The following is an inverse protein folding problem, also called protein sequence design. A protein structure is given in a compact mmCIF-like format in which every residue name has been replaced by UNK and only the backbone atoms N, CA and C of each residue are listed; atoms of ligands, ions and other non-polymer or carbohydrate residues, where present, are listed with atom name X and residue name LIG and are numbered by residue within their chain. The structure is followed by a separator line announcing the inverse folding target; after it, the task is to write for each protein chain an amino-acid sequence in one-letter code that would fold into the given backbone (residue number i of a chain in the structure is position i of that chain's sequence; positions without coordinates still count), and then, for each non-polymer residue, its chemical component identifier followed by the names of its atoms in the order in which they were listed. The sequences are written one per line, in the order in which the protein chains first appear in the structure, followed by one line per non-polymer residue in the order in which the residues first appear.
data_IF_038323732768
#
_entry.id   IF_038323732768
#
_cell.length_a   1.000
_cell.length_b   1.000
_cell.length_c   1.000
_cell.angle_alpha   90.00
_cell.angle_beta   90.00
_cell.angle_gamma   90.00
#
_symmetry.space_group_name_H-M   'P 1'
#
loop_
_entity.id
_entity.type
_entity.pdbx_description
1 polymer ?
#
# COMPACT_ATOMS: atom_id res chain seq x y z
N UNK A 1 22.19 73.22 -45.83
CA UNK A 1 23.44 71.51 -45.62
C UNK A 1 22.44 71.13 -44.63
N UNK A 2 21.95 70.15 -44.90
CA UNK A 2 20.93 69.17 -44.62
C UNK A 2 21.52 68.03 -44.21
N UNK A 3 22.05 67.87 -43.01
CA UNK A 3 22.34 66.31 -43.10
C UNK A 3 21.24 65.40 -42.94
N UNK A 4 21.34 64.42 -44.00
CA UNK A 4 20.66 62.97 -43.95
C UNK A 4 21.00 62.04 -43.18
N UNK A 5 20.58 62.22 -41.78
CA UNK A 5 20.76 60.73 -40.99
C UNK A 5 19.85 59.54 -41.72
N UNK A 6 20.60 58.78 -42.26
CA UNK A 6 20.23 57.52 -42.34
C UNK A 6 19.83 56.44 -41.18
N UNK A 7 18.47 55.87 -41.40
CA UNK A 7 18.28 55.08 -40.31
C UNK A 7 18.81 53.80 -40.15
N UNK A 8 19.91 53.07 -39.03
CA UNK A 8 20.18 51.91 -38.61
C UNK A 8 19.42 50.85 -39.04
N UNK A 9 19.97 50.14 -39.58
CA UNK A 9 19.35 48.60 -39.87
C UNK A 9 19.23 48.06 -38.85
N UNK A 10 18.48 47.70 -37.78
CA UNK A 10 18.99 46.89 -36.98
C UNK A 10 18.95 45.55 -37.19
N UNK A 11 20.23 45.10 -37.90
CA UNK A 11 20.38 43.50 -38.45
C UNK A 11 20.08 42.87 -37.27
N UNK A 12 19.02 42.03 -37.21
CA UNK A 12 18.23 41.18 -36.57
C UNK A 12 18.78 39.47 -36.76
N UNK A 13 19.49 39.42 -36.74
CA UNK A 13 20.18 38.27 -37.22
C UNK A 13 19.39 36.68 -36.67
N UNK A 14 18.75 35.59 -37.60
CA UNK A 14 17.64 35.05 -37.21
C UNK A 14 18.77 34.04 -36.14
N UNK A 15 18.02 33.97 -35.04
CA UNK A 15 19.02 32.80 -34.37
C UNK A 15 18.83 31.06 -34.49
N UNK A 16 20.25 30.93 -34.97
CA UNK A 16 20.30 29.70 -35.40
C UNK A 16 20.21 28.93 -34.08
N UNK A 17 19.14 27.75 -33.88
CA UNK A 17 19.11 27.04 -33.54
C UNK A 17 20.11 25.69 -33.51
N UNK A 18 20.97 25.61 -32.59
CA UNK A 18 22.11 24.84 -32.85
C UNK A 18 21.82 23.66 -32.04
N UNK A 19 21.34 22.00 -33.14
CA UNK A 19 21.09 20.87 -32.90
C UNK A 19 21.73 20.73 -31.69
N UNK A 20 22.79 20.42 -30.99
CA UNK A 20 23.91 20.48 -30.30
C UNK A 20 23.41 21.31 -28.89
N UNK A 21 22.89 22.10 -28.89
CA UNK A 21 22.22 23.08 -27.86
C UNK A 21 21.01 22.20 -27.35
N UNK A 22 19.82 21.79 -28.85
CA UNK A 22 18.47 21.30 -28.47
C UNK A 22 18.89 19.82 -27.82
N UNK A 23 19.68 18.54 -28.15
CA UNK A 23 20.03 17.60 -27.92
C UNK A 23 20.30 17.66 -26.27
N UNK A 24 21.66 18.82 -26.13
CA UNK A 24 21.77 18.90 -24.48
C UNK A 24 20.17 18.84 -24.18
N UNK A 25 19.63 20.00 -24.52
CA UNK A 25 18.61 20.34 -23.02
C UNK A 25 17.54 19.22 -23.42
N UNK A 26 17.80 18.16 -24.43
CA UNK A 26 16.44 17.27 -24.54
C UNK A 26 17.04 15.85 -23.25
N UNK A 27 18.54 15.90 -22.88
CA UNK A 27 18.88 14.98 -22.49
C UNK A 27 19.00 15.65 -20.91
N UNK A 28 19.33 16.85 -20.68
CA UNK A 28 18.92 17.54 -19.11
C UNK A 28 17.57 17.36 -19.18
N UNK A 29 16.57 17.94 -19.65
CA UNK A 29 15.23 17.23 -19.11
C UNK A 29 14.87 15.58 -18.94
N UNK A 30 15.61 15.42 -19.76
CA UNK A 30 15.55 13.45 -19.34
C UNK A 30 15.76 13.00 -18.30
N UNK A 31 17.10 13.76 -17.97
CA UNK A 31 17.29 12.87 -16.47
C UNK A 31 16.73 13.98 -15.72
N UNK A 32 16.72 14.81 -15.56
CA UNK A 32 15.63 15.41 -14.08
C UNK A 32 14.06 14.92 -14.16
N UNK A 33 14.13 14.56 -15.49
CA UNK A 33 12.60 13.72 -15.42
C UNK A 33 12.86 12.37 -14.76
N UNK A 34 13.66 11.85 -15.21
CA UNK A 34 14.01 10.33 -14.59
C UNK A 34 14.33 10.44 -12.87
N UNK A 35 14.86 11.55 -12.44
CA UNK A 35 15.77 12.13 -11.23
C UNK A 35 14.41 12.46 -10.29
N UNK A 36 13.50 13.07 -10.74
CA UNK A 36 12.24 12.93 -10.29
C UNK A 36 10.92 12.21 -9.82
N UNK A 37 10.92 10.96 -10.87
CA UNK A 37 10.11 9.91 -11.17
C UNK A 37 11.44 9.24 -9.74
N UNK A 38 12.38 8.95 -9.73
CA UNK A 38 12.67 8.14 -9.07
C UNK A 38 12.63 8.48 -7.49
N UNK A 39 12.96 9.86 -6.83
CA UNK A 39 12.40 10.54 -5.65
C UNK A 39 11.35 10.21 -5.03
N UNK A 40 10.32 10.34 -6.02
CA UNK A 40 8.78 10.03 -6.01
C UNK A 40 8.44 8.08 -5.66
N UNK A 41 9.52 7.45 -6.74
CA UNK A 41 9.07 6.00 -5.61
C UNK A 41 9.94 6.04 -4.63
N UNK A 42 11.19 6.43 -3.85
CA UNK A 42 11.73 6.23 -2.94
C UNK A 42 10.82 6.77 -1.85
N UNK A 43 10.03 7.72 -1.90
CA UNK A 43 8.89 8.41 -0.84
C UNK A 43 7.77 7.86 -0.86
N UNK A 44 7.54 7.15 -1.98
CA UNK A 44 6.23 5.90 -1.68
C UNK A 44 6.48 4.70 -1.09
N UNK A 45 7.61 4.32 -0.97
CA UNK A 45 8.00 3.06 0.07
C UNK A 45 7.54 2.67 1.37
N UNK A 46 7.95 4.00 2.14
CA UNK A 46 7.70 4.15 3.73
C UNK A 46 6.05 4.07 3.55
N UNK A 47 5.20 4.87 2.53
CA UNK A 47 3.85 5.14 2.96
C UNK A 47 3.12 3.84 2.45
N UNK A 48 3.67 2.40 1.53
CA UNK A 48 3.68 1.84 0.82
C UNK A 48 3.97 0.51 2.39
N UNK A 49 4.58 0.48 2.84
CA UNK A 49 4.64 0.03 4.34
C UNK A 49 3.78 0.23 5.02
N UNK A 50 3.42 1.63 5.49
CA UNK A 50 2.91 1.60 6.30
C UNK A 50 0.99 1.51 5.81
N UNK A 51 0.89 1.09 4.40
CA UNK A 51 -0.82 1.02 4.38
C UNK A 51 -0.62 -0.59 4.46
N UNK A 52 0.56 -1.04 4.00
CA UNK A 52 0.47 -2.64 4.87
C UNK A 52 0.08 -2.82 5.87
N UNK A 53 0.69 -1.94 6.91
CA UNK A 53 0.47 -2.47 8.38
C UNK A 53 -0.95 -2.30 8.57
N UNK A 54 -0.99 -0.89 8.51
CA UNK A 54 -2.65 -0.54 8.31
C UNK A 54 -3.65 -1.43 8.01
N UNK A 55 -3.68 -1.97 6.90
CA UNK A 55 -4.09 -2.56 6.20
C UNK A 55 -4.37 -4.37 7.21
N UNK A 56 -3.34 -4.72 7.39
CA UNK A 56 -3.69 -5.87 8.57
C UNK A 56 -4.11 -5.59 10.11
N UNK A 57 -3.74 -4.46 10.65
CA UNK A 57 -3.96 -4.19 11.74
C UNK A 57 -5.83 -3.86 11.71
N UNK A 58 -6.48 -3.10 10.74
CA UNK A 58 -7.94 -3.23 10.79
C UNK A 58 -8.56 -4.51 9.99
N UNK A 59 -7.66 -5.38 9.11
CA UNK A 59 -8.37 -6.85 8.87
C UNK A 59 -8.19 -7.17 10.61
N UNK A 60 -7.32 -7.64 11.07
CA UNK A 60 -7.19 -8.02 12.27
C UNK A 60 -8.56 -7.65 13.27
N UNK A 61 -8.43 -6.21 13.33
CA UNK A 61 -9.28 -5.71 14.16
C UNK A 61 -10.93 -6.07 13.97
N UNK A 62 -11.50 -6.13 12.84
CA UNK A 62 -12.64 -6.60 12.11
C UNK A 62 -12.81 -7.70 12.46
N UNK A 63 -11.61 -8.93 12.59
CA UNK A 63 -11.79 -10.24 12.55
C UNK A 63 -12.41 -10.75 13.77
N UNK A 64 -11.48 -10.22 14.98
CA UNK A 64 -12.10 -9.81 16.75
C UNK A 64 -12.89 -9.31 16.35
N UNK A 65 -13.66 -8.11 16.24
CA UNK A 65 -15.16 -7.85 16.04
C UNK A 65 -16.50 -8.69 15.90
N UNK A 66 -16.05 -9.11 14.62
CA UNK A 66 -17.09 -10.20 13.81
C UNK A 66 -16.94 -11.44 14.19
N UNK A 67 -16.77 -12.12 14.84
CA UNK A 67 -16.78 -13.32 15.71
C UNK A 67 -15.84 -14.21 14.31
N UNK A 68 -14.47 -14.15 14.21
CA UNK A 68 -13.84 -14.87 13.26
C UNK A 68 -14.28 -14.30 11.66
N UNK A 69 -14.93 -13.70 11.21
CA UNK A 69 -16.01 -13.57 10.00
C UNK A 69 -15.20 -12.47 9.31
N UNK A 70 -14.70 -13.07 7.90
CA UNK A 70 -13.78 -12.28 6.83
C UNK A 70 -14.63 -10.88 6.20
N UNK A 71 -13.84 -9.93 6.26
CA UNK A 71 -15.17 -8.83 5.29
C UNK A 71 -15.05 -9.59 3.58
N UNK A 72 -16.15 -8.52 3.06
CA UNK A 72 -16.11 -9.13 1.72
C UNK A 72 -15.86 -8.11 0.88
N UNK A 73 -15.61 -6.90 0.81
CA UNK A 73 -15.56 -5.73 0.83
C UNK A 73 -14.60 -4.39 0.74
N UNK A 74 -14.04 -3.24 0.65
CA UNK A 74 -13.94 -2.57 0.98
C UNK A 74 -14.42 -1.15 1.83
N UNK A 75 -16.13 -1.44 1.25
CA UNK A 75 -17.19 -0.95 2.40
C UNK A 75 -17.28 -1.05 3.47
N UNK A 76 -17.44 -2.46 3.92
CA UNK A 76 -17.30 -3.00 4.71
C UNK A 76 -16.73 -3.21 5.51
N UNK A 77 -15.29 -2.68 5.81
CA UNK A 77 -13.78 -2.47 6.05
C UNK A 77 -14.16 -0.51 6.51
N UNK A 78 -14.54 0.43 5.30
CA UNK A 78 -14.58 1.52 5.70
C UNK A 78 -16.16 1.73 6.77
N UNK A 79 -16.98 0.99 6.93
CA UNK A 79 -18.09 0.74 7.82
C UNK A 79 -17.70 0.93 9.41
N UNK A 80 -16.96 -0.24 9.12
CA UNK A 80 -16.62 -0.66 10.51
C UNK A 80 -15.25 0.25 11.01
N UNK A 81 -14.73 0.85 9.99
CA UNK A 81 -13.68 1.44 10.55
C UNK A 81 -14.06 2.94 10.94
N UNK A 82 -15.09 3.38 10.92
CA UNK A 82 -16.17 4.80 10.56
C UNK A 82 -16.83 4.45 12.41
N UNK A 83 -17.55 2.99 12.29
CA UNK A 83 -18.43 2.88 13.37
C UNK A 83 -17.87 2.40 14.92
N UNK A 84 -16.44 1.90 14.28
CA UNK A 84 -15.39 1.12 15.92
C UNK A 84 -14.92 2.46 16.58
N UNK A 85 -14.79 3.73 15.84
CA UNK A 85 -14.42 4.62 16.43
C UNK A 85 -12.47 4.32 16.69
N UNK A 86 -12.03 3.56 15.66
CA UNK A 86 -10.51 3.23 16.04
C UNK A 86 -10.00 4.42 15.82
N UNK A 87 -9.32 4.77 16.43
CA UNK A 87 -8.05 5.69 16.35
C UNK A 87 -6.90 5.35 15.62
N UNK A 88 -7.40 5.23 14.34
CA UNK A 88 -5.88 4.65 13.17
C UNK A 88 -5.16 5.82 13.59
N UNK A 89 -4.19 5.97 14.50
CA UNK A 89 -3.39 7.20 14.99
C UNK A 89 -2.13 6.84 14.22
N UNK A 90 -2.02 5.93 13.47
CA UNK A 90 -0.59 5.66 12.70
C UNK A 90 -0.67 5.86 11.75
N UNK A 91 -1.78 5.96 10.73
CA UNK A 91 -1.00 5.09 9.00
C UNK A 91 -2.87 6.29 8.38
N UNK A 92 -2.06 7.20 7.51
CA UNK A 92 -3.06 8.03 6.90
C UNK A 92 -4.61 8.20 7.00
N UNK A 93 -5.11 8.33 5.49
CA UNK A 93 -6.42 8.80 5.99
C UNK A 93 -7.28 6.54 5.19
N UNK A 94 -7.63 5.72 5.93
CA UNK A 94 -8.37 4.90 5.27
C UNK A 94 -8.41 4.98 4.01
N UNK A 95 -8.57 6.37 3.10
CA UNK A 95 -8.83 6.13 1.56
C UNK A 95 -7.48 5.64 0.90
N UNK A 96 -6.18 6.24 1.50
CA UNK A 96 -4.82 6.15 1.19
C UNK A 96 -4.56 4.47 1.54
N UNK A 97 -5.24 3.97 2.21
CA UNK A 97 -4.55 2.72 2.19
C UNK A 97 -5.42 1.75 1.15
N UNK A 98 -6.83 2.17 1.45
CA UNK A 98 -7.40 1.33 0.30
C UNK A 98 -7.05 1.90 -1.56
N UNK A 99 -6.56 3.21 -1.59
CA UNK A 99 -5.55 3.19 -2.58
C UNK A 99 -4.74 2.76 -3.27
N UNK A 100 -3.70 2.21 -2.28
CA UNK A 100 -2.48 1.37 -2.32
C UNK A 100 -2.46 -0.31 -2.06
N UNK A 101 -3.71 -0.88 -1.17
CA UNK A 101 -3.83 -2.48 -0.94
C UNK A 101 -4.42 -3.01 -1.92
N UNK A 102 -4.55 -3.86 -2.33
CA UNK A 102 -5.50 -4.77 -2.78
C UNK A 102 -5.52 -5.96 -1.56
N UNK A 103 -6.84 -6.40 -0.79
CA UNK A 103 -7.34 -7.47 0.07
C UNK A 103 -8.00 -8.17 -1.10
N UNK A 104 -7.48 -9.74 -0.82
CA UNK A 104 -8.46 -10.58 -1.09
C UNK A 104 -9.48 -11.11 -0.26
N UNK A 105 -10.85 -10.82 -0.76
CA UNK A 105 -11.83 -10.76 -0.03
C UNK A 105 -12.55 -11.82 -0.09
N UNK A 106 -11.99 -12.58 -1.13
CA UNK A 106 -12.43 -14.34 -1.67
C UNK A 106 -12.12 -14.79 -0.49
N UNK A 107 -11.19 -14.84 0.50
CA UNK A 107 -10.37 -15.72 1.78
C UNK A 107 -11.48 -15.93 2.62
N UNK A 108 -11.48 -17.73 2.67
CA UNK A 108 -12.35 -18.42 3.95
C UNK A 108 -11.03 -18.40 5.09
N UNK A 109 -11.39 -17.48 6.02
CA UNK A 109 -10.54 -17.90 7.09
C UNK A 109 -10.96 -19.40 7.93
N UNK A 110 -11.85 -19.72 7.42
CA UNK A 110 -12.23 -21.35 8.07
C UNK A 110 -11.01 -22.59 7.24
N UNK A 111 -10.74 -22.34 6.22
CA UNK A 111 -10.32 -22.85 5.72
C UNK A 111 -9.24 -23.07 6.17
N UNK A 112 -8.28 -21.74 6.47
CA UNK A 112 -6.78 -22.33 6.97
C UNK A 112 -6.85 -22.33 8.20
N UNK A 113 -7.78 -22.25 9.28
CA UNK A 113 -8.19 -22.70 10.17
C UNK A 113 -8.84 -24.56 10.70
N UNK A 114 -9.28 -24.82 9.54
CA UNK A 114 -9.18 -26.35 9.67
C UNK A 114 -7.95 -27.49 9.04
N UNK A 115 -7.05 -26.13 8.14
CA UNK A 115 -6.01 -27.14 7.23
C UNK A 115 -4.77 -27.09 7.92
N UNK A 116 -4.08 -26.27 8.39
CA UNK A 116 -3.34 -25.75 9.31
C UNK A 116 -2.69 -26.34 10.74
N UNK A 117 -2.34 -26.96 10.30
CA UNK A 117 -1.57 -27.12 12.12
C UNK A 117 -0.61 -26.53 12.35
N UNK A 118 -0.79 -26.12 13.54
CA UNK A 118 -0.13 -25.35 14.85
C UNK A 118 1.27 -24.67 13.84
N UNK A 119 2.04 -25.76 13.95
CA UNK A 119 3.24 -26.14 13.67
C UNK A 119 3.78 -25.90 12.22
N UNK A 120 2.93 -25.99 11.75
CA UNK A 120 3.44 -26.08 9.71
C UNK A 120 3.73 -24.77 8.98
N UNK A 121 4.30 -25.01 8.31
CA UNK A 121 5.30 -23.70 7.65
C UNK A 121 4.45 -23.58 6.32
N UNK A 122 2.87 -23.34 6.03
CA UNK A 122 2.26 -23.32 4.89
C UNK A 122 2.47 -22.03 3.64
N UNK A 123 2.49 -22.35 2.25
CA UNK A 123 2.65 -21.93 1.30
C UNK A 123 2.46 -19.94 1.57
N UNK A 124 2.98 -19.06 1.10
CA UNK A 124 2.92 -17.97 1.62
C UNK A 124 1.38 -17.65 1.65
N UNK A 125 0.76 -17.61 2.95
CA UNK A 125 -0.47 -16.73 3.17
C UNK A 125 -0.50 -15.09 2.38
N UNK A 126 -0.58 -14.88 1.69
CA UNK A 126 -1.28 -13.58 1.01
C UNK A 126 -2.76 -13.39 0.37
N UNK A 127 -3.29 -12.57 1.47
CA UNK A 127 -4.31 -12.19 1.35
C UNK A 127 -4.17 -10.52 1.29
N UNK A 128 -3.14 -9.74 2.00
CA UNK A 128 -3.24 -8.31 1.61
C UNK A 128 -1.63 -7.99 0.73
N UNK A 129 -1.83 -7.32 -0.26
CA UNK A 129 -0.75 -7.07 -1.04
C UNK A 129 -1.18 -5.27 -1.47
N UNK A 130 0.47 -5.01 -2.03
CA UNK A 130 0.24 -3.80 -2.38
C UNK A 130 -0.45 -3.69 -4.30
N UNK A 131 -1.02 -3.09 -4.62
CA UNK A 131 -1.55 -3.13 -5.98
C UNK A 131 -0.58 -2.94 -6.94
N UNK A 132 0.57 -2.21 -6.73
CA UNK A 132 1.62 -2.41 -7.55
C UNK A 132 2.71 -3.74 -7.95
N UNK A 133 2.45 -4.85 -7.36
CA UNK A 133 2.23 -5.90 -7.09
C UNK A 133 4.04 -6.26 -6.16
N UNK A 134 4.19 -5.08 -5.38
CA UNK A 134 5.01 -5.11 -4.63
C UNK A 134 4.83 -5.58 -3.41
N UNK A 135 6.03 -5.91 -2.00
CA UNK A 135 6.18 -6.60 -1.61
C UNK A 135 6.74 -5.91 0.13
N UNK A 136 6.73 -4.65 -0.14
CA UNK A 136 7.16 -3.44 0.79
C UNK A 136 6.82 -3.63 2.40
N UNK A 137 7.14 -4.15 3.27
CA UNK A 137 6.48 -3.95 4.52
C UNK A 137 7.52 -3.61 5.30
N UNK A 138 7.27 -2.94 6.45
CA UNK A 138 8.55 -2.62 7.95
C UNK A 138 8.43 -4.07 8.31
N UNK A 139 9.88 -4.02 8.89
CA UNK A 139 10.69 -5.46 9.37
C UNK A 139 9.97 -6.18 10.92
N UNK A 140 9.56 -7.12 10.72
CA UNK A 140 9.06 -7.66 11.85
C UNK A 140 7.12 -7.28 11.80
N UNK A 141 6.52 -6.50 10.67
CA UNK A 141 5.05 -5.92 11.12
C UNK A 141 4.86 -6.46 9.34
N UNK A 142 5.35 -7.83 8.79
CA UNK A 142 4.76 -8.25 7.20
C UNK A 142 2.88 -8.61 7.65
N UNK A 143 2.08 -7.81 7.14
CA UNK A 143 0.31 -7.99 7.39
C UNK A 143 -0.29 -9.71 7.24
N UNK A 144 0.20 -10.24 6.35
CA UNK A 144 -0.10 -11.83 5.92
C UNK A 144 0.13 -12.32 6.89
N UNK A 145 1.69 -12.30 7.65
CA UNK A 145 2.05 -13.03 8.83
C UNK A 145 1.15 -12.78 10.49
N UNK A 146 1.11 -11.95 10.71
CA UNK A 146 0.45 -10.95 11.91
C UNK A 146 -1.30 -11.73 11.75
N UNK A 147 -1.91 -11.26 10.68
CA UNK A 147 -3.08 -11.87 9.87
C UNK A 147 -3.09 -13.48 10.24
N UNK A 148 -1.90 -14.02 9.73
CA UNK A 148 -2.06 -15.37 9.85
C UNK A 148 -1.62 -15.98 11.15
N UNK A 149 -1.03 -15.23 12.30
CA UNK A 149 -0.80 -15.80 13.30
C UNK A 149 -1.94 -15.59 14.31
N UNK A 150 -2.48 -14.48 14.18
CA UNK A 150 -3.80 -14.20 14.70
C UNK A 150 -4.70 -14.96 14.76
N UNK A 151 -5.59 -15.57 13.27
CA UNK A 151 -6.14 -16.88 13.16
C UNK A 151 -5.39 -18.03 13.33
N UNK A 152 -4.76 -18.57 13.87
CA UNK A 152 -3.88 -19.56 14.75
C UNK A 152 -4.14 -19.58 15.68
N UNK A 153 -4.13 -17.81 16.35
CA UNK A 153 -4.52 -18.10 18.16
C UNK A 153 -5.93 -18.25 18.30
N UNK A 154 -6.79 -17.73 17.30
CA UNK A 154 -8.33 -17.83 17.17
C UNK A 154 -8.75 -19.08 16.93
N UNK A 155 -7.99 -20.50 16.38
CA UNK A 155 -8.01 -21.76 16.35
C UNK A 155 -7.98 -22.30 17.27
N UNK A 156 -6.78 -21.50 17.83
CA UNK A 156 -6.38 -22.66 19.04
C UNK A 156 -6.91 -22.57 20.81
N UNK A 157 -7.63 -21.15 20.60
CA UNK A 157 -8.64 -20.66 21.35
C UNK A 157 -10.15 -21.63 21.42
N UNK A 158 -10.31 -21.60 20.33
CA UNK A 158 -11.63 -22.44 20.10
C UNK A 158 -11.37 -23.70 20.56
N UNK A 159 -10.12 -24.42 20.15
CA UNK A 159 -9.76 -25.68 20.57
C UNK A 159 -10.24 -25.91 22.15
N UNK A 160 -9.35 -25.56 22.64
CA UNK A 160 -9.78 -25.10 24.41
C UNK A 160 -10.71 -25.00 25.02
N UNK A 161 -11.68 -23.91 24.37
CA UNK A 161 -13.25 -23.49 24.43
C UNK A 161 -13.58 -24.61 24.39
N UNK A 162 -13.87 -25.52 23.06
CA UNK A 162 -14.62 -26.59 23.28
C UNK A 162 -14.29 -27.96 24.19
N UNK A 163 -12.62 -28.11 24.49
CA UNK A 163 -12.59 -29.40 25.23
C UNK A 163 -12.61 -28.89 26.90
N UNK A 164 -12.89 -27.65 27.07
CA UNK A 164 -13.59 -27.28 28.39
C UNK A 164 -15.11 -27.74 28.47
N UNK A 165 -15.60 -27.81 27.28
CA UNK A 165 -17.06 -27.87 27.82
C UNK A 165 -17.42 -29.19 27.25
N UNK A 166 -16.41 -30.31 27.40
CA UNK A 166 -16.58 -31.73 27.40
C UNK A 166 -17.45 -32.21 28.84
N UNK A 167 -18.42 -33.02 28.68
CA UNK A 167 -19.59 -33.86 29.80
C UNK A 167 -18.92 -33.98 30.96
N UNK A 168 -19.05 -33.09 32.11
CA UNK A 168 -19.29 -33.13 33.15
C UNK A 168 -20.71 -34.52 33.29
N UNK A 169 -20.29 -35.91 33.52
CA UNK A 169 -21.14 -36.55 33.75
C UNK A 169 -20.74 -37.27 34.50
#
# INVERSE_FOLDING_TARGET
MNDEMQPEEKSTQPAEFSVKGLLACVVLFAIAFAGVRFAQKVLDVPNDAYAMSAAGDVLIDYISANQSTWPDSWETLSEFHNSSGAKSTMVGRFAEMRSRIHIDFTFDPKSVMSTVSPNEIVPPFRVVMLKDGGDTHWSGMEPNQRIFDYLKQLKATSEVAANSSGPDS
#
